data_IF_507188676631
#
_entry.id   IF_507188676631
#
_cell.length_a   1.000
_cell.length_b   1.000
_cell.length_c   1.000
_cell.angle_alpha   90.00
_cell.angle_beta   90.00
_cell.angle_gamma   90.00
#
_symmetry.space_group_name_H-M   'P 1'
#
loop_
_entity.id
_entity.type
_entity.pdbx_description
1 polymer ?
#
# COMPACT_ATOMS: atom_id res chain seq x y z
N UNK A 1 -11.56 -6.97 -7.35
CA UNK A 1 -11.36 -7.59 -6.49
C UNK A 1 -11.63 -6.67 -4.93
N UNK A 2 -11.91 -7.17 -3.74
CA UNK A 2 -12.52 -6.43 -3.03
C UNK A 2 -11.79 -6.73 -1.51
N UNK A 3 -10.46 -7.93 -1.99
CA UNK A 3 -9.89 -8.69 -0.40
C UNK A 3 -8.42 -8.81 -1.35
N UNK A 4 -7.49 -8.35 -0.29
CA UNK A 4 -6.41 -8.69 -0.36
C UNK A 4 -5.92 -10.39 -0.59
N UNK A 5 -5.01 -10.61 -1.05
CA UNK A 5 -4.53 -12.34 -1.15
C UNK A 5 -3.63 -11.89 -0.13
N UNK A 6 -3.47 -13.29 -0.36
CA UNK A 6 -1.76 -13.28 0.40
C UNK A 6 -1.07 -13.84 0.07
N UNK A 7 -0.02 -14.22 0.29
CA UNK A 7 1.61 -14.12 -0.43
C UNK A 7 3.07 -14.83 0.91
N UNK A 8 3.24 -15.85 0.17
CA UNK A 8 4.11 -16.56 1.27
C UNK A 8 5.64 -15.88 1.06
N UNK A 9 5.76 -14.40 1.87
CA UNK A 9 7.12 -13.76 1.46
C UNK A 9 8.05 -14.53 1.37
N UNK A 10 8.24 -15.22 2.58
CA UNK A 10 9.96 -15.66 3.29
C UNK A 10 9.66 -17.34 2.04
N UNK A 11 9.01 -17.71 1.37
CA UNK A 11 9.17 -18.59 0.55
C UNK A 11 9.66 -18.59 -0.54
N UNK A 12 9.51 -17.22 -0.86
CA UNK A 12 10.62 -16.46 -2.40
C UNK A 12 11.48 -16.55 -2.25
N UNK A 13 13.04 -17.12 -1.95
CA UNK A 13 14.35 -17.01 -1.36
C UNK A 13 15.56 -16.59 -2.52
N UNK A 14 14.54 -17.35 -3.57
CA UNK A 14 15.48 -17.19 -5.03
C UNK A 14 14.26 -16.79 -6.21
N UNK A 15 15.20 -16.76 -7.47
CA UNK A 15 14.56 -16.79 -8.59
C UNK A 15 13.56 -18.22 -9.04
N UNK A 16 14.29 -19.01 -9.06
CA UNK A 16 13.93 -20.40 -9.40
C UNK A 16 12.70 -20.87 -8.83
N UNK A 17 12.04 -19.86 -7.74
CA UNK A 17 10.52 -19.91 -7.19
C UNK A 17 9.40 -19.99 -7.55
N UNK A 18 10.16 -19.08 -8.79
CA UNK A 18 8.89 -18.68 -9.81
C UNK A 18 8.27 -19.30 -10.43
N UNK A 19 9.59 -20.49 -10.67
CA UNK A 19 9.12 -21.82 -11.90
C UNK A 19 8.36 -23.05 -11.09
N UNK A 20 7.91 -22.46 -9.92
CA UNK A 20 7.44 -24.21 -9.33
C UNK A 20 5.88 -23.72 -9.60
N UNK A 21 5.60 -25.31 -9.95
CA UNK A 21 4.05 -25.52 -10.35
C UNK A 21 3.23 -26.35 -9.39
N UNK A 22 3.55 -26.27 -7.85
CA UNK A 22 2.71 -26.19 -7.14
C UNK A 22 2.56 -25.12 -6.13
N UNK A 23 0.91 -25.28 -5.45
CA UNK A 23 1.26 -24.01 -4.29
C UNK A 23 1.96 -24.48 -3.29
N UNK A 24 2.54 -23.94 -2.43
CA UNK A 24 3.67 -23.96 -1.03
C UNK A 24 2.64 -24.48 -0.38
N UNK A 25 2.71 -24.97 0.61
CA UNK A 25 2.13 -25.43 2.08
C UNK A 25 1.99 -24.41 2.56
N UNK A 26 0.32 -24.25 3.08
CA UNK A 26 0.00 -23.30 4.72
C UNK A 26 1.21 -23.00 5.12
N UNK A 27 2.37 -23.48 5.75
CA UNK A 27 3.34 -23.28 6.50
C UNK A 27 3.91 -22.21 6.30
N UNK A 28 4.23 -22.21 4.62
CA UNK A 28 4.87 -21.02 4.36
C UNK A 28 4.33 -19.40 3.86
N UNK A 29 3.16 -19.65 4.42
CA UNK A 29 2.29 -18.61 4.33
C UNK A 29 2.78 -17.96 5.57
N UNK A 30 3.56 -18.20 6.47
CA UNK A 30 3.35 -17.68 8.49
C UNK A 30 3.89 -15.74 8.06
N UNK A 31 3.48 -15.07 8.23
CA UNK A 31 3.70 -13.72 8.45
C UNK A 31 5.03 -13.53 9.32
N UNK A 32 6.42 -13.52 9.02
CA UNK A 32 7.04 -13.23 9.60
C UNK A 32 7.08 -11.51 10.67
N UNK A 33 6.87 -11.31 9.87
CA UNK A 33 6.23 -9.17 10.65
C UNK A 33 5.38 -9.60 11.96
N UNK A 34 4.34 -9.95 11.58
CA UNK A 34 3.29 -10.23 12.63
C UNK A 34 3.52 -11.65 13.90
N UNK A 35 4.19 -12.75 13.58
CA UNK A 35 4.38 -13.16 14.08
C UNK A 35 3.53 -14.49 14.49
N UNK A 36 2.90 -14.32 12.67
CA UNK A 36 1.14 -15.60 13.26
C UNK A 36 0.93 -16.34 11.72
N UNK A 37 0.59 -17.32 11.27
CA UNK A 37 0.03 -18.02 10.74
C UNK A 37 -1.25 -17.29 9.94
N UNK A 38 -1.39 -17.75 8.61
CA UNK A 38 -2.51 -17.50 7.94
C UNK A 38 -3.40 -18.43 8.27
N UNK A 39 -4.37 -17.55 8.28
CA UNK A 39 -6.10 -18.66 8.58
C UNK A 39 -6.20 -19.26 7.18
N UNK A 40 -7.11 -20.26 8.17
CA UNK A 40 -7.50 -21.75 7.07
C UNK A 40 -8.16 -20.40 5.69
N UNK A 41 -9.34 -20.06 6.27
CA UNK A 41 -9.97 -19.11 5.19
C UNK A 41 -9.29 -18.32 4.41
N UNK A 42 -8.08 -17.56 4.53
CA UNK A 42 -7.29 -17.13 3.69
C UNK A 42 -6.48 -18.21 2.66
N UNK A 43 -6.14 -19.52 3.02
CA UNK A 43 -5.44 -19.83 2.60
C UNK A 43 -6.50 -20.80 1.45
N UNK A 44 -7.16 -21.42 1.85
CA UNK A 44 -8.29 -21.77 1.20
C UNK A 44 -8.89 -20.48 0.01
N UNK A 45 -8.45 -19.38 0.07
CA UNK A 45 -8.73 -18.13 -0.70
C UNK A 45 -7.91 -18.47 -1.85
N UNK A 46 -6.47 -18.40 -1.03
CA UNK A 46 -5.18 -18.83 -2.12
C UNK A 46 -5.46 -19.89 -3.01
N UNK A 47 -6.07 -21.13 -2.62
CA UNK A 47 -6.13 -22.10 -3.40
C UNK A 47 -7.42 -21.81 -4.37
N UNK A 48 -8.53 -21.29 -4.14
CA UNK A 48 -9.17 -21.23 -4.93
C UNK A 48 -9.19 -20.30 -6.11
N UNK A 49 -7.97 -19.15 -5.78
CA UNK A 49 -7.44 -18.01 -6.94
C UNK A 49 -7.05 -19.42 -7.99
N UNK A 50 -5.87 -20.12 -7.31
CA UNK A 50 -5.03 -20.68 -8.36
C UNK A 50 -5.91 -21.34 -9.18
N UNK A 51 -6.81 -22.03 -8.87
CA UNK A 51 -7.74 -22.98 -9.43
C UNK A 51 -8.29 -22.05 -10.41
N UNK A 52 -9.33 -20.92 -9.82
CA UNK A 52 -10.10 -20.03 -10.50
C UNK A 52 -9.17 -19.78 -12.00
N UNK A 53 -7.81 -19.09 -11.85
CA UNK A 53 -7.12 -18.47 -12.86
C UNK A 53 -6.47 -19.42 -13.51
N UNK A 54 -6.29 -20.89 -13.26
CA UNK A 54 -6.06 -21.98 -13.82
C UNK A 54 -4.33 -21.65 -13.73
N UNK A 55 -3.85 -21.69 -12.72
CA UNK A 55 -2.34 -20.79 -12.75
C UNK A 55 -1.28 -22.33 -12.75
N UNK A 56 -0.25 -21.40 -13.81
CA UNK A 56 0.52 -23.20 -14.00
C UNK A 56 1.93 -22.73 -12.91
N UNK A 57 2.36 -21.88 -12.61
CA UNK A 57 3.37 -21.72 -11.72
C UNK A 57 3.46 -20.41 -10.67
N UNK A 58 4.49 -20.29 -9.82
CA UNK A 58 3.95 -19.31 -8.58
C UNK A 58 4.81 -17.96 -9.48
N UNK A 59 5.28 -17.65 -10.28
CA UNK A 59 5.09 -16.63 -11.12
C UNK A 59 4.09 -15.99 -11.50
N UNK A 60 3.21 -16.29 -12.14
CA UNK A 60 1.62 -16.75 -12.70
C UNK A 60 0.87 -15.80 -11.13
N UNK A 61 1.30 -16.47 -10.18
CA UNK A 61 0.48 -16.34 -8.78
C UNK A 61 0.98 -15.13 -8.36
N UNK A 62 2.41 -14.90 -8.60
CA UNK A 62 2.86 -12.94 -7.96
C UNK A 62 3.12 -12.07 -8.79
N UNK A 63 2.48 -12.60 -10.19
CA UNK A 63 1.95 -11.21 -11.28
C UNK A 63 0.56 -11.12 -11.01
N UNK A 64 -0.65 -12.29 -10.63
CA UNK A 64 -2.14 -11.71 -10.48
C UNK A 64 -1.89 -11.07 -9.05
N UNK A 65 -0.84 -11.66 -7.70
CA UNK A 65 -0.99 -11.32 -6.61
C UNK A 65 -0.22 -9.24 -6.73
N UNK A 66 0.65 -9.37 -7.32
CA UNK A 66 1.26 -7.98 -7.72
C UNK A 66 0.42 -7.01 -8.49
N UNK A 67 -0.29 -7.36 -9.25
CA UNK A 67 -1.46 -7.06 -10.39
C UNK A 67 -2.58 -6.21 -9.41
N UNK A 68 -3.30 -6.99 -8.42
CA UNK A 68 -3.91 -6.97 -7.48
C UNK A 68 -3.92 -5.82 -6.57
N UNK A 69 -2.41 -5.70 -5.91
CA UNK A 69 -2.50 -5.25 -5.08
C UNK A 69 -1.99 -3.55 -5.59
N UNK A 70 -1.40 -3.83 -6.60
CA UNK A 70 -1.63 -2.06 -7.50
C UNK A 70 -2.51 -1.90 -7.85
N UNK A 71 -3.74 -1.99 -8.51
CA UNK A 71 -4.98 -1.67 -8.81
C UNK A 71 -5.31 -1.49 -7.85
N UNK A 72 -5.49 -1.97 -6.92
CA UNK A 72 -6.27 -1.46 -5.42
C UNK A 72 -5.79 -0.40 -4.99
N UNK A 73 -4.09 -0.57 -4.50
CA UNK A 73 -3.65 0.96 -4.46
C UNK A 73 -4.17 2.38 -5.32
N UNK A 74 -3.88 1.99 -6.69
CA UNK A 74 -4.39 3.05 -7.67
C UNK A 74 -6.03 3.62 -7.23
N UNK A 75 -6.86 2.32 -7.28
CA UNK A 75 -7.89 2.81 -6.93
C UNK A 75 -8.54 3.90 -5.85
N UNK A 76 -7.71 3.05 -4.95
CA UNK A 76 -8.00 3.86 -3.31
C UNK A 76 -7.28 5.64 -3.68
N UNK A 77 -5.62 5.35 -4.34
CA UNK A 77 -4.98 7.13 -5.12
C UNK A 77 -5.60 7.95 -5.82
N UNK A 78 -6.55 6.91 -6.77
CA UNK A 78 -7.46 7.90 -7.30
C UNK A 78 -8.63 8.95 -6.98
N UNK A 79 -9.26 7.94 -6.06
CA UNK A 79 -10.09 8.74 -5.19
C UNK A 79 -10.02 9.56 -4.29
N UNK A 80 -8.60 9.21 -4.11
CA UNK A 80 -8.08 9.97 -2.51
C UNK A 80 -7.44 11.51 -3.49
N UNK A 81 -6.69 11.57 -4.39
CA UNK A 81 -6.77 12.80 -5.60
C UNK A 81 -8.06 13.50 -5.72
N UNK A 82 -9.08 12.73 -6.50
CA UNK A 82 -10.07 13.43 -6.65
C UNK A 82 -10.93 14.04 -5.47
N UNK A 83 -11.01 13.50 -4.10
CA UNK A 83 -11.40 14.06 -3.11
C UNK A 83 -10.34 15.75 -2.73
N UNK A 84 -8.59 15.44 -2.72
CA UNK A 84 -8.32 16.67 -2.27
C UNK A 84 -8.28 17.23 -3.46
N UNK A 85 -8.65 17.34 -4.26
CA UNK A 85 -9.18 18.30 -5.40
C UNK A 85 -10.15 19.20 -5.58
N UNK A 86 -11.46 18.08 -4.80
CA UNK A 86 -12.41 18.76 -4.76
C UNK A 86 -12.93 19.41 -3.54
N UNK A 87 -12.18 19.12 -2.34
CA UNK A 87 -12.30 19.73 -1.12
C UNK A 87 -11.23 21.14 -0.65
N UNK A 88 -10.11 20.55 -1.10
CA UNK A 88 -8.68 21.03 -0.73
C UNK A 88 -7.75 22.25 -1.97
N UNK A 89 -8.77 21.69 -3.08
CA UNK A 89 -7.94 22.22 -4.49
C UNK A 89 -6.74 21.80 -4.71
N UNK A 90 -6.33 20.96 -4.19
CA UNK A 90 -4.56 20.88 -3.74
C UNK A 90 -4.66 19.27 -4.43
N UNK A 91 -3.77 19.27 -5.45
CA UNK A 91 -3.37 17.56 -6.15
C UNK A 91 -1.93 16.72 -4.76
N UNK A 92 -2.68 16.32 -4.34
CA UNK A 92 -1.92 15.27 -3.12
C UNK A 92 -0.58 14.67 -3.62
N UNK A 93 -0.36 14.77 -5.22
CA UNK A 93 0.73 13.73 -5.78
C UNK A 93 1.70 14.83 -6.41
N UNK A 94 1.34 16.41 -6.02
CA UNK A 94 2.86 17.39 -5.63
C UNK A 94 3.40 17.41 -4.68
N UNK A 95 2.97 16.26 -3.11
CA UNK A 95 3.17 16.32 -2.24
C UNK A 95 3.70 15.29 -1.49
N UNK A 96 5.18 15.25 -0.96
CA UNK A 96 5.53 13.82 -0.26
C UNK A 96 4.73 13.34 0.55
N UNK A 97 4.26 13.63 1.65
CA UNK A 97 3.44 13.22 2.99
C UNK A 97 2.08 13.57 2.89
N UNK A 98 1.32 12.96 4.27
CA UNK A 98 -0.24 13.15 4.36
C UNK A 98 -0.16 14.45 5.75
N UNK A 99 0.93 14.88 6.42
CA UNK A 99 1.33 16.12 6.88
C UNK A 99 1.75 17.12 5.97
N UNK A 100 1.94 16.94 5.28
CA UNK A 100 2.27 18.37 4.15
C UNK A 100 1.19 18.76 3.46
N UNK A 101 0.04 17.35 2.69
CA UNK A 101 -0.92 17.68 2.51
C UNK A 101 -1.74 18.60 3.27
N UNK A 102 -1.75 17.99 4.52
CA UNK A 102 -2.60 18.59 5.88
C UNK A 102 -2.25 19.79 5.95
N UNK A 103 -0.72 20.42 5.87
CA UNK A 103 -0.24 21.66 6.30
C UNK A 103 -0.53 22.55 5.30
N UNK A 104 -1.07 21.96 4.02
CA UNK A 104 -1.28 23.06 2.63
C UNK A 104 -2.52 23.51 2.60
N UNK A 105 -3.09 22.26 2.87
CA UNK A 105 -4.59 23.09 2.78
C UNK A 105 -5.13 23.39 4.49
N UNK A 106 -4.17 23.16 5.39
CA UNK A 106 -4.75 24.37 6.07
C UNK A 106 -4.85 25.73 6.09
N UNK A 107 -3.41 26.11 5.81
CA UNK A 107 -2.72 27.21 4.67
C UNK A 107 -3.76 27.98 4.07
N UNK A 108 -4.12 27.11 3.16
CA UNK A 108 -5.09 27.55 2.07
C UNK A 108 -6.42 27.78 2.46
N UNK A 109 -7.32 26.80 3.21
CA UNK A 109 -8.51 27.02 3.81
C UNK A 109 -8.50 28.36 5.17
N UNK A 110 -7.48 28.77 5.87
CA UNK A 110 -7.02 29.71 6.84
C UNK A 110 -6.87 30.69 6.05
N UNK A 111 -6.48 30.97 4.98
CA UNK A 111 -6.04 32.00 3.98
C UNK A 111 -5.05 33.02 4.97
N UNK A 112 -4.55 32.35 5.59
CA UNK A 112 -2.99 33.03 6.96
C UNK A 112 -2.03 33.57 5.59
N UNK A 113 -1.83 34.75 5.80
CA UNK A 113 -0.03 34.56 5.54
C UNK A 113 0.69 34.30 6.25
N UNK A 114 1.69 33.67 5.77
CA UNK A 114 3.19 33.05 6.73
C UNK A 114 3.83 34.49 6.70
N UNK A 115 4.37 35.05 7.64
CA UNK A 115 5.29 35.88 8.12
C UNK A 115 6.97 35.18 8.07
N UNK A 116 7.82 36.05 7.49
CA UNK A 116 9.34 35.09 7.89
C UNK A 116 10.07 35.41 9.09
N UNK A 117 10.25 34.72 9.66
CA UNK A 117 11.11 34.21 10.28
C UNK A 117 11.71 35.23 11.13
N UNK A 118 11.54 36.40 12.06
CA UNK A 118 12.64 37.45 12.00
C UNK A 118 13.20 37.28 13.83
N UNK A 119 13.27 36.43 14.46
CA UNK A 119 13.15 36.09 15.63
C UNK A 119 13.83 34.72 15.77
N UNK A 120 14.57 34.75 16.91
CA UNK A 120 15.09 33.42 16.97
C UNK A 120 14.12 32.42 18.26
N UNK A 121 13.04 33.20 18.85
CA UNK A 121 12.06 32.37 19.69
C UNK A 121 11.09 31.63 18.54
N UNK A 122 10.53 32.27 17.43
CA UNK A 122 9.73 31.66 16.30
C UNK A 122 10.36 29.94 15.95
N UNK A 123 11.88 30.38 15.53
CA UNK A 123 12.39 29.45 14.99
C UNK A 123 12.73 28.70 15.92
N UNK A 124 12.76 28.23 17.08
CA UNK A 124 12.93 27.36 18.73
C UNK A 124 11.57 27.12 18.62
N UNK A 125 10.55 27.76 18.47
CA UNK A 125 8.73 26.90 18.36
C UNK A 125 8.85 26.10 17.46
N UNK A 126 9.54 26.10 16.02
CA UNK A 126 8.86 25.05 15.43
C UNK A 126 10.22 24.34 15.00
N UNK A 127 11.17 24.35 15.32
CA UNK A 127 12.48 23.03 15.50
C UNK A 127 11.98 21.97 16.34
N UNK A 128 11.23 22.06 17.30
CA UNK A 128 11.00 21.43 18.42
C UNK A 128 9.76 19.86 18.17
#
# INVERSE_FOLDING_TARGET
>A
MARKGCYPYDYFNSFSKFDETFLPPMSAFFNSLRNENVSDDDYEYVQSIWDIFSLQNLGDYHDLYMTSDVLLLADILENFRTLCLNFYKIDPCHLYTAPGLAWQACLRMTGVNLELETDIDMHLFIEK
#
